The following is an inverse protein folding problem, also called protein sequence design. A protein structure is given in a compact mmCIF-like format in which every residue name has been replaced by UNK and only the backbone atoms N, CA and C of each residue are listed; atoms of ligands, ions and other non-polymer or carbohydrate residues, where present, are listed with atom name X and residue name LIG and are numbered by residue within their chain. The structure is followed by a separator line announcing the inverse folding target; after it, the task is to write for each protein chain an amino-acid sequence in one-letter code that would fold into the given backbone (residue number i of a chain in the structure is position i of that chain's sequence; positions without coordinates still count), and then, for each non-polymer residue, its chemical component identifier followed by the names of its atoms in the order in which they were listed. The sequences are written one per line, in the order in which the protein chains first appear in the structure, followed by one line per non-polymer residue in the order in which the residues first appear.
data_IF_435925655198
#
_entry.id   IF_435925655198
#
_cell.length_a   1.000
_cell.length_b   1.000
_cell.length_c   1.000
_cell.angle_alpha   90.00
_cell.angle_beta   90.00
_cell.angle_gamma   90.00
#
_symmetry.space_group_name_H-M   'P 1'
#
loop_
_entity.id
_entity.type
_entity.pdbx_description
1 polymer ?
#
# COMPACT_ATOMS: atom_id res chain seq x y z
N UNK A 1 23.58 5.71 -31.37
CA UNK A 1 22.57 6.40 -29.84
C UNK A 1 21.35 6.43 -29.84
N UNK A 2 20.91 4.97 -28.84
CA UNK A 2 19.46 5.68 -28.55
C UNK A 2 19.34 7.22 -27.51
N UNK A 3 18.33 7.46 -28.12
CA UNK A 3 17.84 8.23 -26.81
C UNK A 3 17.10 7.96 -25.76
N UNK A 4 17.56 7.57 -24.83
CA UNK A 4 17.37 7.45 -23.52
C UNK A 4 16.64 8.37 -22.96
N UNK A 5 15.31 8.90 -23.09
CA UNK A 5 14.49 9.51 -22.60
C UNK A 5 13.14 9.03 -22.30
N UNK A 6 13.20 7.95 -20.99
CA UNK A 6 12.11 8.12 -20.04
C UNK A 6 12.45 6.97 -19.11
N UNK A 7 12.21 7.27 -17.80
CA UNK A 7 12.41 6.72 -16.35
C UNK A 7 11.96 5.15 -16.98
N UNK A 8 10.92 4.48 -16.90
CA UNK A 8 10.41 3.81 -16.65
C UNK A 8 9.64 2.97 -18.40
N UNK A 9 10.74 3.10 -19.22
CA UNK A 9 10.42 2.40 -20.07
C UNK A 9 9.67 2.84 -21.39
N UNK A 10 9.26 4.28 -21.54
CA UNK A 10 7.84 5.33 -22.46
C UNK A 10 9.32 5.59 -23.09
N UNK A 11 8.92 4.71 -24.64
CA UNK A 11 9.36 5.10 -25.77
C UNK A 11 9.14 6.71 -25.73
N UNK A 12 10.12 7.46 -25.94
CA UNK A 12 10.23 8.89 -26.76
C UNK A 12 10.02 8.81 -28.07
N UNK A 13 8.63 9.17 -28.26
CA UNK A 13 7.98 9.16 -29.69
C UNK A 13 8.61 10.18 -30.48
N UNK A 14 9.18 9.85 -31.66
CA UNK A 14 9.82 10.93 -32.65
C UNK A 14 9.03 12.21 -32.91
N UNK A 15 7.64 12.23 -33.15
CA UNK A 15 6.41 13.36 -32.90
C UNK A 15 6.98 13.97 -32.25
N UNK A 16 7.71 13.80 -31.00
CA UNK A 16 7.90 14.94 -30.08
C UNK A 16 8.84 15.74 -30.16
N UNK A 17 9.93 15.57 -31.52
CA UNK A 17 10.70 16.22 -31.75
C UNK A 17 10.73 17.74 -32.59
N UNK A 18 9.33 18.12 -32.72
CA UNK A 18 8.19 19.11 -33.10
C UNK A 18 7.80 20.13 -31.95
N UNK A 19 7.52 19.37 -30.68
CA UNK A 19 6.58 20.08 -29.93
C UNK A 19 7.75 20.55 -28.17
N UNK A 20 8.47 21.46 -28.61
CA UNK A 20 9.46 21.81 -27.56
C UNK A 20 9.24 22.48 -26.28
N UNK A 21 7.69 23.04 -26.96
CA UNK A 21 7.15 23.94 -25.85
C UNK A 21 5.49 23.23 -25.12
N UNK A 22 6.23 21.48 -25.09
CA UNK A 22 4.88 21.08 -23.78
C UNK A 22 5.51 20.42 -22.89
N UNK A 23 6.58 19.82 -22.99
CA UNK A 23 7.11 19.26 -21.61
C UNK A 23 7.05 20.31 -20.29
N UNK A 24 7.25 19.31 -19.62
CA UNK A 24 6.90 19.52 -17.77
C UNK A 24 8.26 19.57 -17.51
N UNK A 25 8.62 21.23 -16.79
CA UNK A 25 10.15 21.55 -16.16
C UNK A 25 10.63 20.28 -15.24
N UNK A 26 11.34 19.99 -15.54
CA UNK A 26 11.86 18.96 -14.47
C UNK A 26 11.44 18.92 -12.87
N UNK A 27 11.97 20.63 -12.35
CA UNK A 27 11.43 20.55 -11.12
C UNK A 27 10.43 20.85 -10.77
N UNK A 28 9.23 21.12 -11.90
CA UNK A 28 7.68 20.46 -11.31
C UNK A 28 7.59 19.35 -11.19
N UNK A 29 8.28 18.17 -11.97
CA UNK A 29 8.38 16.68 -12.22
C UNK A 29 8.45 16.13 -10.62
N UNK A 30 9.88 17.07 -9.90
CA UNK A 30 10.14 16.43 -8.44
C UNK A 30 9.47 17.22 -7.71
N UNK A 31 8.92 18.62 -7.57
CA UNK A 31 8.12 18.59 -6.83
C UNK A 31 6.65 17.99 -6.66
N UNK A 32 5.95 17.82 -7.72
CA UNK A 32 5.25 17.23 -7.88
C UNK A 32 5.06 15.55 -7.17
N UNK A 33 6.00 14.92 -8.10
CA UNK A 33 6.06 13.69 -7.24
C UNK A 33 6.66 13.70 -5.95
N UNK A 34 7.15 14.42 -5.39
CA UNK A 34 7.67 14.59 -3.93
C UNK A 34 6.52 14.79 -3.35
N UNK A 35 5.74 15.73 -3.59
CA UNK A 35 4.58 15.70 -3.12
C UNK A 35 2.91 15.32 -2.87
N UNK A 36 3.47 14.70 -3.72
CA UNK A 36 2.12 13.45 -3.95
C UNK A 36 2.89 11.88 -3.23
N UNK A 37 3.74 11.77 -3.16
CA UNK A 37 4.50 11.05 -2.40
C UNK A 37 4.34 11.10 -1.20
N UNK A 38 4.58 12.40 -0.67
CA UNK A 38 4.22 12.63 1.19
C UNK A 38 2.77 12.93 1.75
N UNK A 39 1.68 12.88 0.58
CA UNK A 39 0.23 13.22 0.72
C UNK A 39 0.21 11.92 1.02
N UNK A 40 0.41 10.74 0.18
CA UNK A 40 -0.13 9.41 -0.31
C UNK A 40 0.15 8.70 1.36
N UNK A 41 1.16 9.53 2.10
CA UNK A 41 1.30 9.08 3.36
C UNK A 41 0.91 8.99 4.65
N UNK A 42 0.48 10.55 4.80
CA UNK A 42 -0.04 10.95 5.67
C UNK A 42 -0.81 12.63 5.65
N UNK A 43 -1.57 12.46 5.75
CA UNK A 43 -3.09 13.58 5.70
C UNK A 43 -3.63 14.41 6.95
N UNK A 44 -3.47 13.49 8.32
CA UNK A 44 -3.72 13.61 9.50
C UNK A 44 -2.56 13.50 10.19
N UNK A 45 -1.47 14.42 10.30
CA UNK A 45 -0.51 14.17 11.21
C UNK A 45 -0.54 14.53 12.35
N UNK A 46 -0.26 14.34 13.12
CA UNK A 46 -0.39 14.34 14.80
C UNK A 46 -1.43 14.47 15.34
N UNK A 47 -2.38 13.19 15.12
CA UNK A 47 -3.83 13.08 15.51
C UNK A 47 -3.82 12.76 17.20
N UNK A 48 -4.59 13.68 17.68
CA UNK A 48 -4.62 13.35 19.23
C UNK A 48 -5.09 11.84 19.39
N UNK A 49 -5.33 11.09 20.37
CA UNK A 49 -5.72 9.85 20.45
C UNK A 49 -6.48 9.67 21.68
N UNK A 50 -6.08 10.74 22.86
CA UNK A 50 -6.84 10.65 23.68
C UNK A 50 -8.10 11.23 24.09
N UNK A 51 -8.68 11.88 23.04
CA UNK A 51 -10.02 12.90 22.19
C UNK A 51 -10.99 11.75 21.88
N UNK A 52 -12.04 11.31 22.14
CA UNK A 52 -13.07 10.48 22.41
C UNK A 52 -13.58 11.26 20.63
N UNK A 53 -13.54 12.61 20.61
CA UNK A 53 -14.34 13.09 19.37
C UNK A 53 -14.09 12.62 18.33
N UNK A 54 -12.48 11.69 17.92
CA UNK A 54 -12.00 10.86 17.42
C UNK A 54 -13.30 9.18 16.70
N UNK A 55 -13.81 8.87 17.43
CA UNK A 55 -15.05 8.14 17.31
C UNK A 55 -16.23 8.64 16.00
N UNK A 56 -16.84 9.71 16.65
CA UNK A 56 -17.48 10.33 15.72
C UNK A 56 -17.21 10.96 14.17
N UNK A 57 -15.97 11.41 14.64
CA UNK A 57 -15.07 11.94 13.19
C UNK A 57 -14.67 10.95 11.96
N UNK A 58 -14.84 10.01 12.28
CA UNK A 58 -14.46 8.79 11.59
C UNK A 58 -15.50 8.60 10.18
N UNK A 59 -16.74 9.42 10.41
CA UNK A 59 -18.07 8.54 9.63
C UNK A 59 -17.75 10.52 8.61
N UNK A 60 -17.16 11.47 9.19
CA UNK A 60 -17.08 12.74 8.22
C UNK A 60 -15.46 12.64 7.66
N UNK A 61 -15.68 12.29 6.46
CA UNK A 61 -14.05 12.75 6.11
C UNK A 61 -13.51 14.20 6.13
N UNK A 62 -11.68 13.90 6.59
CA UNK A 62 -11.75 15.74 6.57
C UNK A 62 -12.09 16.32 5.10
N UNK A 63 -12.19 18.10 5.31
CA UNK A 63 -12.15 18.35 3.97
C UNK A 63 -11.26 18.81 3.84
N UNK A 64 -9.95 19.25 4.42
CA UNK A 64 -8.84 19.28 4.25
C UNK A 64 -8.29 17.79 3.00
N UNK A 65 -8.46 17.10 3.70
CA UNK A 65 -8.00 15.85 2.88
C UNK A 65 -8.62 15.17 1.43
N UNK A 66 -9.75 15.97 1.57
CA UNK A 66 -10.63 16.12 0.31
C UNK A 66 -10.13 17.10 -0.67
N UNK A 67 -9.57 18.30 -0.27
CA UNK A 67 -8.86 19.77 -1.02
C UNK A 67 -7.50 18.81 -1.67
N UNK A 68 -6.81 18.19 -0.45
CA UNK A 68 -5.63 18.00 -0.79
C UNK A 68 -5.35 17.12 -1.56
N UNK A 69 -6.34 16.01 -1.78
CA UNK A 69 -6.24 14.78 -3.11
C UNK A 69 -6.72 15.72 -4.60
N UNK A 70 -7.86 15.95 -4.26
CA UNK A 70 -8.36 16.74 -5.37
C UNK A 70 -7.62 17.92 -6.37
N UNK A 71 -6.58 18.42 -5.23
CA UNK A 71 -5.67 19.45 -5.57
C UNK A 71 -4.70 18.56 -6.71
N UNK A 72 -4.04 17.47 -6.22
CA UNK A 72 -3.26 16.72 -6.39
C UNK A 72 -3.34 15.61 -7.47
N UNK A 73 -4.78 15.51 -7.46
CA UNK A 73 -5.23 14.91 -8.68
C UNK A 73 -4.91 15.27 -9.60
N UNK A 74 -5.48 16.27 -9.68
CA UNK A 74 -6.18 17.66 -10.65
C UNK A 74 -4.65 18.06 -11.78
N UNK A 75 -3.75 18.41 -10.33
CA UNK A 75 -2.08 18.51 -10.80
C UNK A 75 -1.44 17.53 -11.70
N UNK A 76 -1.64 16.42 -11.06
CA UNK A 76 -1.26 14.75 -11.69
C UNK A 76 -1.87 14.69 -13.44
N UNK A 77 -3.49 14.55 -13.28
CA UNK A 77 -3.86 14.91 -14.58
C UNK A 77 -3.58 15.83 -15.20
N UNK A 78 -3.19 16.64 -15.24
CA UNK A 78 -2.97 17.66 -16.21
C UNK A 78 -1.32 17.65 -16.66
N UNK A 79 -0.24 16.94 -15.53
CA UNK A 79 0.69 16.90 -15.85
C UNK A 79 0.63 15.14 -17.10
N UNK A 80 -0.32 13.99 -16.52
CA UNK A 80 -0.20 13.23 -17.45
C UNK A 80 -0.74 13.51 -18.92
N UNK A 81 -2.33 14.69 -19.12
CA UNK A 81 -2.20 15.37 -19.88
C UNK A 81 -1.33 15.76 -21.14
N UNK A 82 -0.33 16.98 -20.69
CA UNK A 82 0.46 17.15 -20.84
C UNK A 82 1.55 16.33 -21.84
N UNK A 83 1.98 15.20 -20.85
CA UNK A 83 3.02 13.82 -21.50
C UNK A 83 2.18 13.40 -22.47
N UNK A 84 1.18 13.07 -22.03
CA UNK A 84 0.08 11.72 -23.08
C UNK A 84 -0.52 11.00 -22.29
N UNK A 85 -1.86 11.41 -22.32
CA UNK A 85 -2.66 10.49 -21.99
C UNK A 85 -2.75 8.75 -22.14
N UNK A 86 -1.98 8.46 -23.48
CA UNK A 86 -1.69 7.17 -23.97
C UNK A 86 -0.39 6.67 -23.37
N UNK A 87 0.07 7.07 -22.02
CA UNK A 87 1.26 6.49 -20.78
C UNK A 87 0.47 5.24 -20.20
N UNK A 88 -1.24 6.14 -20.22
CA UNK A 88 -1.31 4.64 -19.08
C UNK A 88 -2.50 3.98 -19.63
N UNK A 89 -2.09 3.97 -21.56
CA UNK A 89 -2.69 2.54 -22.18
C UNK A 89 -2.28 1.17 -21.56
N UNK A 90 -0.67 1.23 -21.48
CA UNK A 90 -0.03 -0.08 -20.87
C UNK A 90 -0.92 -0.91 -19.49
N UNK A 91 -1.13 0.68 -18.69
CA UNK A 91 -2.43 -0.56 -17.17
C UNK A 91 -3.72 -0.66 -17.21
N UNK A 92 -3.79 -0.39 -18.78
CA UNK A 92 -5.31 -1.02 -18.64
C UNK A 92 -5.77 -2.47 -19.49
N UNK A 93 -5.15 -3.36 -18.67
CA UNK A 93 -4.97 -4.58 -18.36
C UNK A 93 -6.86 -5.38 -17.95
N UNK A 94 -6.73 -6.54 -18.65
CA UNK A 94 -7.81 -6.89 -18.30
C UNK A 94 -8.63 -7.05 -16.98
N UNK A 95 -7.29 -8.06 -16.49
CA UNK A 95 -7.42 -8.27 -14.97
C UNK A 95 -7.91 -6.67 -14.12
N UNK A 96 -7.03 -5.71 -14.36
CA UNK A 96 -7.18 -4.47 -13.73
C UNK A 96 -8.74 -3.69 -13.97
N UNK A 97 -8.97 -3.85 -15.77
CA UNK A 97 -10.05 -3.38 -15.81
C UNK A 97 -11.34 -4.04 -15.27
N UNK A 98 -11.35 -5.51 -15.24
CA UNK A 98 -12.15 -6.43 -14.57
C UNK A 98 -12.40 -6.37 -13.58
N UNK A 99 -11.58 -5.79 -12.44
CA UNK A 99 -11.80 -5.36 -10.84
C UNK A 99 -12.66 -3.92 -10.71
N UNK A 100 -12.28 -2.81 -11.54
CA UNK A 100 -12.22 -1.41 -11.63
C UNK A 100 -14.20 -1.39 -12.30
N UNK A 101 -14.50 -2.25 -13.06
CA UNK A 101 -15.64 -3.06 -13.48
C UNK A 101 -16.42 -3.01 -12.19
N UNK A 102 -16.04 -4.06 -11.90
CA UNK A 102 -16.77 -5.19 -10.49
C UNK A 102 -16.72 -4.17 -9.42
N UNK A 103 -15.46 -3.76 -9.15
CA UNK A 103 -15.77 -2.59 -8.20
C UNK A 103 -17.08 -1.14 -8.05
N UNK A 104 -16.77 -0.86 -9.21
CA UNK A 104 -17.98 -0.09 -9.94
C UNK A 104 -19.65 -0.63 -8.97
N UNK A 105 -19.49 -1.97 -10.06
CA UNK A 105 -20.65 -2.33 -9.75
C UNK A 105 -20.73 -2.92 -8.34
N UNK A 106 -20.41 -2.81 -7.34
CA UNK A 106 -20.26 -3.23 -6.55
C UNK A 106 -20.67 -1.88 -5.25
N UNK A 107 -20.24 -0.71 -5.69
CA UNK A 107 -20.47 0.43 -5.31
C UNK A 107 -22.01 1.03 -5.84
N UNK A 108 -22.16 0.91 -6.64
CA UNK A 108 -23.85 0.77 -6.90
C UNK A 108 -24.61 -0.16 -6.05
N UNK A 109 -24.26 -0.93 -6.02
CA UNK A 109 -25.42 -2.30 -5.35
C UNK A 109 -24.72 -1.96 -3.59
N UNK A 110 -23.78 -1.07 -3.16
CA UNK A 110 -23.56 -1.17 -2.04
C UNK A 110 -24.88 -1.03 -0.85
N UNK A 111 -25.13 -1.38 0.14
CA UNK A 111 -25.96 -1.10 1.62
C UNK A 111 -25.84 0.72 1.40
N UNK A 112 -24.66 1.22 1.28
CA UNK A 112 -24.16 2.76 1.64
C UNK A 112 -23.77 3.00 0.03
N UNK A 113 -24.61 3.76 -0.83
CA UNK A 113 -23.77 3.78 -2.00
C UNK A 113 -23.48 5.37 -2.21
N UNK A 114 -23.96 6.24 -0.93
CA UNK A 114 -22.88 7.42 -1.31
C UNK A 114 -21.78 7.30 -0.72
N UNK A 115 -21.74 7.02 0.60
CA UNK A 115 -20.37 6.58 1.10
C UNK A 115 -19.77 5.29 0.63
N UNK A 116 -19.71 4.85 -0.49
CA UNK A 116 -19.46 3.91 -1.22
C UNK A 116 -18.10 4.55 -2.12
N UNK A 117 -19.48 5.32 -3.33
CA UNK A 117 -19.33 6.54 -3.79
C UNK A 117 -17.73 7.25 -3.74
N UNK A 118 -17.90 8.09 -2.46
CA UNK A 118 -16.87 8.79 -1.74
C UNK A 118 -15.74 8.15 -1.81
N UNK A 119 -15.48 7.14 -1.13
CA UNK A 119 -14.23 5.91 -0.81
C UNK A 119 -13.67 5.30 -2.45
N UNK A 120 -14.75 5.41 -3.33
CA UNK A 120 -14.23 4.53 -4.75
C UNK A 120 -13.36 6.26 -5.93
N UNK A 121 -14.22 7.04 -5.30
CA UNK A 121 -13.80 8.35 -6.19
C UNK A 121 -12.13 8.61 -5.23
N UNK A 122 -11.87 8.38 -4.11
CA UNK A 122 -10.83 8.55 -3.14
C UNK A 122 -9.95 7.72 -3.44
N UNK A 123 -9.95 5.86 -3.90
CA UNK A 123 -9.61 4.76 -4.75
C UNK A 123 -8.83 5.45 -5.78
N UNK A 124 -9.83 5.54 -6.81
CA UNK A 124 -9.71 6.50 -8.31
C UNK A 124 -8.15 7.59 -8.68
N UNK A 125 -8.60 8.11 -7.77
CA UNK A 125 -7.74 9.41 -7.43
C UNK A 125 -6.10 8.83 -6.69
N UNK A 126 -6.01 8.54 -5.82
CA UNK A 126 -4.81 7.46 -5.10
C UNK A 126 -3.99 6.46 -6.10
N UNK A 127 -5.04 6.05 -7.08
CA UNK A 127 -4.52 5.15 -8.35
C UNK A 127 -3.98 5.79 -9.24
N UNK A 128 -4.47 7.11 -9.70
CA UNK A 128 -3.97 7.60 -10.44
C UNK A 128 -2.70 8.55 -10.09
N UNK A 129 -2.70 9.10 -9.56
CA UNK A 129 -1.73 9.45 -8.29
C UNK A 129 -0.44 8.48 -8.60
N UNK A 130 -0.78 6.93 -7.83
CA UNK A 130 0.28 6.19 -7.78
C UNK A 130 0.92 5.83 -9.41
N UNK A 131 0.12 6.15 -10.46
CA UNK A 131 0.57 5.54 -11.83
C UNK A 131 1.16 7.08 -12.37
N UNK A 132 0.72 8.30 -11.72
CA UNK A 132 0.93 9.51 -12.57
C UNK A 132 2.84 9.52 -12.18
N UNK A 133 2.85 9.35 -10.92
CA UNK A 133 4.10 9.54 -10.41
C UNK A 133 5.59 8.87 -10.87
N UNK A 134 4.64 7.66 -11.53
CA UNK A 134 5.81 6.59 -12.47
C UNK A 134 5.80 7.22 -13.89
N UNK A 135 4.55 8.04 -14.89
CA UNK A 135 4.46 8.65 -15.43
C UNK A 135 4.95 9.82 -15.90
N UNK A 136 5.25 10.82 -14.89
CA UNK A 136 5.75 11.85 -14.63
C UNK A 136 7.59 12.24 -14.26
N UNK A 137 7.55 10.71 -13.63
CA UNK A 137 8.89 10.75 -13.65
C UNK A 137 9.72 10.67 -14.96
N UNK A 138 11.20 11.35 -15.30
CA UNK A 138 12.03 11.35 -16.13
C UNK A 138 13.10 10.68 -16.36
N UNK A 139 13.48 10.22 -15.81
CA UNK A 139 14.74 9.36 -15.60
C UNK A 139 14.70 8.62 -13.77
N UNK A 140 15.19 7.55 -13.78
CA UNK A 140 14.89 6.78 -12.76
C UNK A 140 15.73 7.39 -11.41
N UNK A 141 16.94 8.06 -12.13
CA UNK A 141 17.44 9.09 -10.98
C UNK A 141 16.37 10.36 -10.48
N UNK A 142 16.08 11.11 -11.15
CA UNK A 142 14.76 11.76 -10.75
C UNK A 142 13.68 11.20 -9.99
N UNK A 143 13.38 9.83 -10.17
CA UNK A 143 12.31 9.05 -9.69
C UNK A 143 13.18 9.13 -7.83
N UNK A 144 13.90 8.28 -8.05
CA UNK A 144 15.14 8.73 -6.57
C UNK A 144 15.57 9.63 -5.89
N UNK A 145 15.27 10.61 -6.32
CA UNK A 145 15.86 11.63 -5.91
C UNK A 145 14.61 12.31 -5.01
N UNK A 146 13.53 12.32 -6.00
CA UNK A 146 12.35 13.05 -5.75
C UNK A 146 11.29 11.97 -4.19
N UNK A 147 11.99 11.01 -4.70
CA UNK A 147 11.50 9.61 -3.42
C UNK A 147 11.98 10.00 -1.92
N UNK A 148 13.26 9.87 -2.18
CA UNK A 148 14.59 10.59 -1.23
C UNK A 148 14.34 11.94 -0.53
N UNK A 149 13.77 12.94 -0.92
CA UNK A 149 13.92 14.50 -0.63
C UNK A 149 12.16 13.90 0.34
N UNK A 150 11.16 13.25 0.07
CA UNK A 150 9.95 12.87 0.61
C UNK A 150 10.09 11.78 1.69
N UNK A 151 10.95 11.05 1.46
CA UNK A 151 11.49 10.01 2.83
C UNK A 151 12.04 10.72 3.90
N UNK A 152 13.17 11.76 3.47
CA UNK A 152 13.82 12.58 4.33
C UNK A 152 12.76 13.54 4.88
N UNK A 153 11.78 14.29 4.56
CA UNK A 153 10.38 14.70 4.87
C UNK A 153 9.89 13.95 6.20
N UNK A 154 9.65 12.99 5.66
CA UNK A 154 8.36 11.96 6.50
C UNK A 154 9.51 11.41 7.80
N UNK A 155 10.99 10.73 7.73
CA UNK A 155 11.23 10.15 8.75
C UNK A 155 12.34 11.14 9.62
N UNK A 156 11.87 12.78 9.39
CA UNK A 156 12.63 13.69 9.95
C UNK A 156 11.42 14.11 10.98
N UNK A 157 10.58 14.41 10.15
CA UNK A 157 9.46 15.41 11.03
C UNK A 157 8.91 13.98 11.80
N UNK A 158 8.84 12.78 12.04
CA UNK A 158 8.19 11.57 13.03
C UNK A 158 9.70 11.90 14.03
N UNK A 159 11.28 11.70 13.80
CA UNK A 159 12.16 12.14 15.05
C UNK A 159 11.41 13.26 15.59
N UNK A 160 11.48 14.30 14.90
CA UNK A 160 11.03 15.72 15.42
C UNK A 160 9.81 15.81 16.22
N UNK A 161 8.17 14.65 15.74
CA UNK A 161 7.23 14.58 16.64
C UNK A 161 8.12 14.49 17.51
N UNK A 162 8.38 12.83 17.84
CA UNK A 162 8.64 11.98 18.83
C UNK A 162 9.42 13.57 20.00
N UNK A 163 10.23 13.90 19.34
CA UNK A 163 11.05 14.58 20.47
C UNK A 163 10.84 16.44 20.83
N UNK A 164 9.81 16.28 20.09
CA UNK A 164 9.07 17.79 20.83
C UNK A 164 7.92 17.76 21.14
N UNK A 165 6.98 16.60 20.64
CA UNK A 165 5.45 16.58 20.64
C UNK A 165 5.52 15.33 21.30
N UNK A 166 5.81 14.20 22.22
CA UNK A 166 5.65 13.10 22.78
C UNK A 166 4.54 12.73 23.04
N UNK A 167 3.76 13.51 23.45
CA UNK A 167 2.46 13.34 23.76
C UNK A 167 1.48 12.48 23.07
N UNK A 168 1.53 13.62 21.47
CA UNK A 168 0.91 13.25 20.29
C UNK A 168 1.77 12.11 19.24
N UNK A 169 3.34 11.98 19.91
CA UNK A 169 4.09 11.12 18.65
C UNK A 169 4.27 9.57 19.16
N UNK A 170 3.95 9.46 20.61
CA UNK A 170 4.06 8.08 21.28
C UNK A 170 3.03 7.82 21.84
N UNK A 171 2.48 6.71 21.95
CA UNK A 171 1.51 6.10 22.38
C UNK A 171 1.45 6.15 24.02
N UNK A 172 -0.15 6.26 24.49
CA UNK A 172 -0.10 6.70 25.83
C UNK A 172 -1.08 5.48 26.51
N UNK A 173 -1.11 5.39 27.65
CA UNK A 173 -2.44 3.96 28.08
C UNK A 173 -3.38 5.21 28.38
N UNK A 174 -3.75 6.10 28.34
CA UNK A 174 -4.67 6.95 27.88
C UNK A 174 -5.48 7.29 26.43
N UNK A 175 -4.47 6.56 25.25
CA UNK A 175 -5.42 6.44 24.03
C UNK A 175 -6.99 5.86 23.87
N UNK A 176 -7.80 6.41 23.11
CA UNK A 176 -9.14 5.61 23.44
C UNK A 176 -9.34 4.09 22.94
N UNK A 177 -8.19 3.86 22.15
CA UNK A 177 -8.01 2.19 21.91
C UNK A 177 -7.14 1.72 22.19
N UNK A 178 -6.74 2.01 23.19
CA UNK A 178 -5.44 1.28 23.68
C UNK A 178 -4.90 0.05 23.85
N UNK A 179 -4.67 -1.07 22.81
CA UNK A 179 -4.29 -2.38 23.64
C UNK A 179 -2.91 -1.88 24.68
N UNK A 180 -3.16 -2.94 25.85
CA UNK A 180 -2.13 -2.94 27.13
C UNK A 180 -0.90 -3.00 26.18
N UNK A 181 -0.49 -3.65 25.08
CA UNK A 181 0.79 -3.58 24.89
C UNK A 181 1.35 -2.36 24.05
N UNK A 182 0.77 -1.16 23.93
CA UNK A 182 1.40 -0.13 23.04
C UNK A 182 1.81 0.78 23.34
N UNK A 183 1.00 1.09 25.06
CA UNK A 183 1.95 2.35 25.96
C UNK A 183 3.69 2.76 25.83
N UNK A 184 4.45 3.40 25.46
CA UNK A 184 5.51 3.98 25.33
C UNK A 184 6.26 3.27 23.87
N UNK A 185 5.59 2.88 22.82
CA UNK A 185 5.93 2.75 21.54
C UNK A 185 5.63 3.82 20.55
N UNK A 186 6.75 3.93 19.99
CA UNK A 186 6.75 5.59 18.78
C UNK A 186 5.75 5.00 17.86
N UNK A 187 4.73 6.40 17.35
CA UNK A 187 4.12 6.39 15.89
C UNK A 187 4.62 7.67 15.13
N UNK A 188 5.19 8.50 15.55
CA UNK A 188 5.69 9.76 15.40
C UNK A 188 4.68 10.62 14.22
N UNK A 189 4.32 11.05 13.47
CA UNK A 189 3.33 12.13 12.59
C UNK A 189 2.33 10.88 12.20
N UNK A 190 2.59 9.15 12.71
CA UNK A 190 1.43 8.72 12.09
C UNK A 190 0.28 8.57 13.31
N UNK A 191 -0.82 7.78 12.81
CA UNK A 191 -2.24 7.80 13.71
C UNK A 191 -1.60 6.41 14.52
N UNK A 192 -0.74 5.47 14.32
CA UNK A 192 -0.35 4.25 15.22
C UNK A 192 0.89 3.35 14.66
N UNK A 193 1.19 3.16 15.44
CA UNK A 193 2.42 2.10 15.36
C UNK A 193 2.63 1.64 14.18
N UNK A 194 1.78 0.22 13.71
CA UNK A 194 1.52 -0.26 12.82
C UNK A 194 1.77 0.20 11.45
N UNK A 195 0.83 1.79 11.33
CA UNK A 195 1.06 2.30 10.41
C UNK A 195 2.32 2.96 10.14
N UNK A 196 3.19 3.56 11.19
CA UNK A 196 4.36 4.09 11.62
C UNK A 196 5.40 2.62 10.66
N UNK A 197 5.48 1.69 11.28
CA UNK A 197 6.39 0.92 11.16
C UNK A 197 6.39 0.04 9.57
N UNK A 198 5.20 0.12 8.88
CA UNK A 198 5.03 -0.31 7.51
C UNK A 198 5.23 0.71 6.85
N UNK A 199 5.39 2.11 7.50
CA UNK A 199 5.71 2.89 6.55
C UNK A 199 7.82 2.72 6.70
N UNK A 200 7.95 2.80 7.93
CA UNK A 200 9.46 2.92 7.73
C UNK A 200 10.05 1.60 7.01
N UNK A 201 9.45 0.40 6.30
CA UNK A 201 9.56 -0.88 6.00
C UNK A 201 9.98 0.17 4.12
N UNK A 202 8.78 0.76 4.05
CA UNK A 202 8.90 1.10 2.94
C UNK A 202 9.98 2.41 2.75
N UNK A 203 10.06 3.04 3.41
CA UNK A 203 11.17 3.76 3.48
C UNK A 203 12.46 3.35 3.39
N UNK A 204 12.83 2.30 4.19
CA UNK A 204 13.99 1.34 4.06
C UNK A 204 13.89 0.74 2.56
N UNK A 205 12.95 0.39 1.76
CA UNK A 205 13.06 -0.04 0.79
C UNK A 205 13.57 0.85 -0.57
N UNK A 206 12.67 2.34 0.06
CA UNK A 206 13.18 3.75 -1.11
C UNK A 206 14.58 3.66 -0.88
N UNK A 207 14.84 3.55 0.15
CA UNK A 207 16.55 4.11 0.44
C UNK A 207 17.85 3.10 0.12
N UNK A 208 17.14 1.92 0.05
CA UNK A 208 18.19 1.05 -0.93
C UNK A 208 17.68 0.79 -2.61
N UNK A 209 16.36 1.84 -3.04
CA UNK A 209 16.50 2.14 -4.58
C UNK A 209 17.54 3.48 -4.39
N UNK A 210 17.07 4.37 -3.80
CA UNK A 210 18.05 5.78 -3.41
C UNK A 210 19.46 5.25 -3.70
N UNK A 211 19.89 4.54 -3.01
CA UNK A 211 21.39 4.15 -2.60
C UNK A 211 21.84 3.36 -4.28
N UNK A 212 21.21 3.13 -5.12
CA UNK A 212 21.79 2.27 -6.29
C UNK A 212 21.10 3.06 -7.61
N UNK A 213 20.48 3.90 -7.57
CA UNK A 213 20.30 4.80 -8.83
C UNK A 213 20.13 5.88 -8.34
N UNK A 214 20.83 6.53 -7.90
CA UNK A 214 21.04 7.58 -7.64
C UNK A 214 22.02 7.99 -6.25
N UNK A 215 21.93 8.25 -5.12
CA UNK A 215 23.11 8.81 -4.55
C UNK A 215 23.17 7.50 -2.91
N UNK A 216 24.24 7.19 -3.13
CA UNK A 216 24.49 6.21 -2.02
C UNK A 216 25.17 6.53 -0.84
N UNK A 217 25.20 7.25 -0.18
CA UNK A 217 25.21 7.97 1.11
C UNK A 217 24.21 8.30 1.42
N UNK A 218 23.15 9.23 0.87
CA UNK A 218 21.45 9.32 0.87
C UNK A 218 20.85 8.27 1.26
N UNK A 219 20.65 7.31 0.50
CA UNK A 219 20.13 5.87 0.56
C UNK A 219 20.51 5.17 1.54
N UNK A 220 21.84 5.08 2.07
CA UNK A 220 21.76 4.37 3.09
C UNK A 220 21.83 5.58 4.44
N UNK A 221 21.74 6.61 4.33
CA UNK A 221 21.39 7.63 5.52
C UNK A 221 19.74 7.39 5.87
N UNK A 222 18.79 7.26 4.68
CA UNK A 222 17.60 7.04 4.84
C UNK A 222 17.35 5.58 5.60
N UNK A 223 17.80 4.65 4.69
CA UNK A 223 18.06 3.18 5.56
C UNK A 223 18.21 3.14 6.78
N UNK A 224 19.23 3.69 7.41
CA UNK A 224 19.72 3.79 9.07
C UNK A 224 18.27 4.63 9.56
N UNK A 225 17.89 5.82 9.52
CA UNK A 225 17.36 6.74 9.79
C UNK A 225 15.88 5.62 10.21
N UNK A 226 15.04 5.57 9.12
CA UNK A 226 14.23 4.61 8.64
C UNK A 226 13.93 3.19 10.09
N UNK A 227 15.30 2.66 9.53
CA UNK A 227 15.37 0.90 10.60
C UNK A 227 15.64 1.42 11.75
N UNK A 228 16.06 2.80 12.37
CA UNK A 228 16.07 3.02 13.86
C UNK A 228 15.06 3.31 14.14
N UNK A 229 14.10 3.82 13.34
CA UNK A 229 12.47 4.35 13.85
C UNK A 229 11.57 3.16 14.00
N UNK A 230 12.16 2.03 12.94
CA UNK A 230 11.26 1.06 12.96
C UNK A 230 11.41 0.52 14.07
N UNK A 231 12.65 0.03 14.39
CA UNK A 231 12.78 -0.50 15.81
C UNK A 231 11.96 0.11 17.25
N UNK A 232 11.87 1.18 17.27
CA UNK A 232 11.34 2.40 18.33
C UNK A 232 10.04 1.87 18.09
N UNK A 233 9.69 2.42 16.90
CA UNK A 233 7.98 1.81 16.37
C UNK A 233 7.62 0.22 17.33
N UNK A 234 8.28 -0.14 17.43
CA UNK A 234 8.22 -1.65 18.24
C UNK A 234 6.72 -2.85 17.19
N UNK A 235 6.73 -2.05 15.78
CA UNK A 235 5.78 -2.90 14.96
C UNK A 235 6.07 -4.55 14.66
N UNK A 236 5.78 -5.38 15.49
CA UNK A 236 6.49 -7.11 15.16
C UNK A 236 6.28 -7.44 14.20
N UNK A 237 4.94 -6.87 13.20
CA UNK A 237 5.14 -7.86 12.14
C UNK A 237 6.06 -6.76 11.01
N UNK A 238 6.21 -5.65 10.73
CA UNK A 238 6.72 -5.03 10.23
C UNK A 238 8.28 -5.45 10.34
N UNK A 239 8.79 -5.57 11.46
CA UNK A 239 10.09 -5.40 11.71
C UNK A 239 10.34 -7.43 10.96
N UNK A 240 9.62 -8.42 11.64
CA UNK A 240 9.54 -9.59 10.89
C UNK A 240 9.70 -9.28 9.40
N UNK A 241 8.37 -8.74 8.87
CA UNK A 241 8.25 -8.83 7.93
C UNK A 241 9.86 -7.87 6.68
N UNK A 242 10.44 -7.20 6.94
CA UNK A 242 11.62 -6.83 6.75
C UNK A 242 13.03 -7.42 6.09
N UNK A 243 13.49 -8.41 7.32
CA UNK A 243 14.55 -9.23 6.71
C UNK A 243 13.60 -10.37 5.45
N UNK A 244 12.34 -10.86 6.03
CA UNK A 244 11.70 -11.89 5.12
C UNK A 244 11.87 -10.77 3.65
N UNK A 245 11.14 -9.65 3.44
CA UNK A 245 10.98 -8.99 2.32
C UNK A 245 12.50 -9.04 1.60
N UNK A 246 13.47 -8.61 1.79
CA UNK A 246 15.08 -8.15 1.44
C UNK A 246 15.52 -9.95 1.22
N UNK A 247 15.22 -11.00 1.96
CA UNK A 247 15.80 -12.12 2.11
C UNK A 247 15.03 -12.65 0.37
N UNK A 248 14.23 -12.70 0.35
CA UNK A 248 13.12 -13.55 -0.44
C UNK A 248 13.85 -13.03 -1.67
N UNK A 249 13.41 -11.48 -1.85
CA UNK A 249 13.67 -10.53 -3.15
C UNK A 249 15.27 -10.34 -3.74
N UNK A 250 15.89 -10.46 -2.63
CA UNK A 250 17.24 -10.93 -2.19
C UNK A 250 17.68 -12.17 -3.68
N UNK A 251 17.38 -13.40 -2.59
CA UNK A 251 17.47 -14.88 -3.26
C UNK A 251 16.77 -14.80 -4.64
N UNK A 252 15.47 -14.01 -5.43
CA UNK A 252 14.92 -13.63 -6.37
C UNK A 252 15.80 -13.31 -7.23
N UNK A 253 16.57 -12.65 -7.16
CA UNK A 253 18.00 -12.18 -8.05
C UNK A 253 18.96 -13.45 -8.24
N UNK A 254 19.28 -14.28 -7.92
CA UNK A 254 19.93 -15.13 -7.54
C UNK A 254 19.53 -16.35 -8.79
N UNK A 255 18.02 -16.58 -8.81
CA UNK A 255 17.30 -17.84 -9.38
C UNK A 255 17.07 -17.55 -10.95
N UNK A 256 17.80 -18.23 -11.73
CA UNK A 256 17.36 -17.81 -13.23
C UNK A 256 15.99 -18.73 -13.56
N UNK A 257 15.22 -19.58 -12.76
CA UNK A 257 14.05 -20.56 -12.99
C UNK A 257 13.08 -20.02 -12.53
N UNK A 258 12.52 -19.64 -13.47
CA UNK A 258 10.72 -19.12 -13.72
C UNK A 258 10.26 -19.68 -12.91
N UNK A 259 10.18 -21.08 -12.33
CA UNK A 259 9.11 -21.79 -11.47
C UNK A 259 10.05 -21.75 -10.08
N UNK A 260 11.03 -21.81 -9.77
CA UNK A 260 11.76 -21.63 -8.75
C UNK A 260 11.43 -20.32 -8.35
N UNK A 261 11.74 -19.19 -8.78
CA UNK A 261 11.06 -17.80 -8.32
C UNK A 261 9.87 -17.70 -8.49
N UNK A 262 8.89 -18.22 -8.91
CA UNK A 262 7.42 -18.25 -8.26
C UNK A 262 6.81 -19.19 -6.72
N UNK A 263 7.67 -20.11 -6.52
CA UNK A 263 7.73 -20.46 -6.05
C UNK A 263 8.13 -19.92 -4.59
N UNK A 264 9.64 -19.08 -4.73
CA UNK A 264 10.29 -18.49 -3.38
C UNK A 264 9.11 -16.89 -3.27
N UNK A 265 8.54 -16.92 -4.25
CA UNK A 265 7.84 -15.18 -4.40
C UNK A 265 6.26 -15.59 -3.49
N UNK A 266 5.72 -16.77 -3.71
CA UNK A 266 4.22 -17.21 -3.81
C UNK A 266 3.94 -18.00 -2.44
N UNK A 267 4.75 -18.90 -2.02
CA UNK A 267 5.64 -19.75 -0.97
C UNK A 267 5.01 -18.75 0.75
N UNK A 268 5.94 -17.51 0.81
CA UNK A 268 5.83 -16.79 1.87
C UNK A 268 4.40 -16.52 2.04
N UNK A 269 3.75 -15.40 0.62
CA UNK A 269 2.27 -14.92 0.77
C UNK A 269 1.12 -16.25 1.03
N UNK A 270 1.30 -17.54 0.50
CA UNK A 270 0.71 -18.67 0.80
C UNK A 270 0.79 -19.16 2.26
N UNK A 271 2.32 -19.06 2.76
CA UNK A 271 2.26 -19.25 4.23
C UNK A 271 1.29 -18.50 5.05
N UNK A 272 2.15 -17.36 4.95
CA UNK A 272 1.23 -16.32 6.02
C UNK A 272 -0.72 -15.69 5.99
N UNK A 273 -1.03 -16.47 4.54
CA UNK A 273 -2.34 -16.39 4.34
C UNK A 273 -2.93 -17.67 4.71
N UNK A 274 -2.42 -19.04 4.95
CA UNK A 274 -2.79 -20.16 5.98
C UNK A 274 -2.49 -19.99 7.40
N UNK A 275 -1.40 -19.20 7.80
CA UNK A 275 -1.13 -18.95 9.18
C UNK A 275 -2.23 -17.94 9.83
N UNK A 276 -2.73 -17.11 9.31
CA UNK A 276 -3.37 -15.83 9.30
C UNK A 276 -5.00 -16.17 9.41
N UNK A 277 -5.85 -16.95 7.88
CA UNK A 277 -6.71 -17.19 7.84
C UNK A 277 -7.50 -18.61 8.13
N UNK A 278 -6.19 -19.53 8.24
CA UNK A 278 -6.14 -21.08 8.21
C UNK A 278 -6.12 -21.01 9.91
N UNK A 279 -5.72 -20.67 10.89
CA UNK A 279 -5.40 -20.44 12.36
C UNK A 279 -7.01 -20.04 12.61
N UNK A 280 -7.85 -19.52 11.82
CA UNK A 280 -9.77 -19.68 12.12
C UNK A 280 -10.68 -20.60 11.93
N UNK A 281 -10.04 -21.03 10.47
CA UNK A 281 -10.62 -22.06 10.10
C UNK A 281 -10.27 -23.46 10.07
N UNK A 282 -8.96 -23.67 10.20
CA UNK A 282 -8.60 -25.26 10.34
C UNK A 282 -7.99 -25.44 12.01
N UNK A 283 -8.43 -26.22 12.17
CA UNK A 283 -7.88 -26.76 13.71
C UNK A 283 -6.66 -27.33 14.21
N UNK A 284 -6.12 -27.81 13.21
CA UNK A 284 -4.77 -28.77 13.10
C UNK A 284 -3.95 -26.93 13.18
N UNK A 285 -4.39 -26.25 12.43
CA UNK A 285 -3.53 -24.69 12.16
C UNK A 285 -3.62 -23.70 13.46
N UNK A 286 -4.60 -24.12 13.83
CA UNK A 286 -5.36 -22.87 15.13
C UNK A 286 -4.14 -23.64 16.68
N UNK A 287 -4.13 -25.21 16.57
CA UNK A 287 -3.38 -25.90 17.24
C UNK A 287 -1.75 -25.56 17.08
N UNK A 288 -1.43 -25.62 16.30
CA UNK A 288 0.22 -25.57 15.40
C UNK A 288 0.54 -24.00 16.15
N UNK A 289 0.05 -22.98 15.66
CA UNK A 289 -0.39 -21.75 15.83
C UNK A 289 -0.05 -20.89 17.19
N UNK A 290 -1.27 -22.11 18.61
CA UNK A 290 -1.06 -21.93 19.58
C UNK A 290 0.07 -22.14 20.43
N UNK A 291 0.81 -23.87 19.85
CA UNK A 291 1.79 -24.25 20.32
C UNK A 291 3.10 -23.31 20.24
N UNK A 292 2.95 -22.19 19.20
CA UNK A 292 4.22 -21.79 18.73
C UNK A 292 4.15 -20.09 19.01
N UNK A 293 2.96 -19.63 19.32
CA UNK A 293 2.91 -18.13 19.90
C UNK A 293 2.57 -17.78 20.68
N UNK A 294 3.33 -17.49 21.86
CA UNK A 294 2.80 -17.09 22.96
C UNK A 294 1.40 -15.93 23.18
N UNK A 295 0.67 -15.36 22.45
CA UNK A 295 -0.85 -14.77 21.93
C UNK A 295 -1.09 -15.23 20.25
N UNK A 296 -2.05 -16.43 20.43
CA UNK A 296 -2.26 -16.90 19.61
C UNK A 296 -3.68 -16.32 18.89
N UNK A 297 -3.95 -15.40 19.52
CA UNK A 297 -5.22 -14.44 18.25
C UNK A 297 -5.00 -13.05 17.89
N UNK A 298 -3.13 -13.34 17.75
CA UNK A 298 -3.01 -12.23 16.66
C UNK A 298 -3.32 -10.79 17.16
N UNK A 299 -3.37 -10.42 18.83
CA UNK A 299 -3.35 -9.15 19.32
C UNK A 299 -5.32 -9.35 18.98
N UNK A 300 -5.96 -10.05 19.14
CA UNK A 300 -7.35 -9.62 19.12
C UNK A 300 -7.87 -10.00 17.84
N UNK A 301 -7.04 -10.50 16.47
CA UNK A 301 -7.44 -10.19 15.38
C UNK A 301 -8.92 -11.50 15.17
N UNK A 302 -8.25 -12.41 15.80
CA UNK A 302 -9.01 -14.23 15.39
C UNK A 302 -10.16 -13.73 15.13
N UNK A 303 -10.99 -13.00 16.21
CA UNK A 303 -12.07 -12.71 16.42
C UNK A 303 -12.80 -12.24 15.25
N UNK A 304 -12.20 -10.57 15.07
CA UNK A 304 -12.46 -9.89 13.68
C UNK A 304 -12.64 -10.50 12.52
N UNK A 305 -11.89 -11.64 12.36
CA UNK A 305 -11.25 -12.70 11.58
C UNK A 305 -12.59 -13.59 11.09
N UNK A 306 -12.84 -14.09 12.28
CA UNK A 306 -14.45 -15.01 11.94
C UNK A 306 -15.00 -14.11 11.62
N UNK A 307 -15.91 -13.36 12.64
CA UNK A 307 -16.92 -12.19 12.33
C UNK A 307 -17.14 -11.51 10.64
N UNK A 308 -15.67 -11.24 10.15
CA UNK A 308 -15.56 -11.04 9.13
C UNK A 308 -15.77 -11.79 7.44
N UNK A 309 -15.76 -13.38 8.29
CA UNK A 309 -16.01 -14.65 7.62
C UNK A 309 -17.52 -14.78 7.30
N UNK A 310 -17.84 -14.90 8.50
CA UNK A 310 -19.62 -15.17 8.84
C UNK A 310 -20.46 -14.43 7.93
N UNK A 311 -20.30 -12.89 7.81
CA UNK A 311 -20.44 -11.48 7.38
C UNK A 311 -20.28 -11.86 5.70
N UNK A 312 -18.78 -12.32 5.19
CA UNK A 312 -18.86 -12.91 3.91
C UNK A 312 -19.70 -13.55 3.18
N UNK A 313 -20.18 -14.87 4.31
CA UNK A 313 -20.91 -16.22 3.87
C UNK A 313 -22.50 -15.66 3.79
N UNK A 314 -23.11 -14.29 4.24
CA UNK A 314 -24.26 -13.68 3.73
C UNK A 314 -24.51 -12.85 2.57
N UNK A 315 -23.18 -12.51 2.15
CA UNK A 315 -23.09 -11.62 0.99
C UNK A 315 -22.02 -11.82 0.17
N UNK A 316 -21.86 -13.41 0.01
CA UNK A 316 -20.37 -13.96 -0.96
C UNK A 316 -20.03 -13.61 -2.49
N UNK A 317 -21.13 -13.09 -2.96
CA UNK A 317 -21.51 -12.96 -4.55
C UNK A 317 -21.28 -11.20 -4.58
N UNK A 318 -22.15 -10.56 -3.92
CA UNK A 318 -21.87 -8.89 -4.48
C UNK A 318 -20.80 -8.21 -3.18
N UNK A 319 -20.68 -8.96 -1.78
CA UNK A 319 -20.31 -7.96 -0.87
C UNK A 319 -21.16 -6.91 -0.35
N UNK A 320 -20.76 -5.92 0.46
CA UNK A 320 -21.27 -4.71 1.11
C UNK A 320 -21.05 -3.49 0.76
N UNK A 321 -19.92 -3.31 -0.24
CA UNK A 321 -19.60 -2.43 -0.97
C UNK A 321 -18.63 -1.59 -0.37
N UNK A 322 -17.61 -0.83 -1.36
CA UNK A 322 -16.25 -0.30 -0.60
C UNK A 322 -16.62 1.18 0.75
N UNK A 323 -15.35 0.07 1.58
CA UNK A 323 -15.90 1.28 3.00
C UNK A 323 -17.37 1.24 3.66
N UNK A 324 -18.34 0.26 3.23
CA UNK A 324 -19.63 0.36 3.70
C UNK A 324 -19.95 -0.91 4.80
N UNK A 325 -18.86 -1.39 5.22
CA UNK A 325 -19.07 -2.52 6.03
C UNK A 325 -18.76 -2.16 7.55
N UNK A 326 -17.32 -1.98 8.09
CA UNK A 326 -16.74 -1.54 8.87
C UNK A 326 -17.17 -0.13 9.12
N UNK A 327 -17.62 0.07 10.75
CA UNK A 327 -17.79 1.37 11.42
C UNK A 327 -19.25 1.70 10.72
N UNK A 328 -20.19 0.68 10.69
CA UNK A 328 -21.87 1.80 10.40
C UNK A 328 -22.33 0.59 11.95
N UNK A 329 -23.72 1.02 11.97
CA UNK A 329 -24.86 1.13 12.87
C UNK A 329 -24.45 -0.43 12.91
N UNK A 330 -24.46 -1.72 11.77
CA UNK A 330 -24.52 -3.29 11.95
C UNK A 330 -23.04 -3.75 12.02
N UNK A 331 -22.33 -2.76 12.34
CA UNK A 331 -20.82 -3.36 12.90
C UNK A 331 -20.50 -3.07 14.52
N UNK A 332 -21.30 -1.44 14.69
CA UNK A 332 -21.42 -1.13 16.03
C UNK A 332 -22.16 -1.73 16.89
N UNK A 333 -23.08 -2.70 16.26
CA UNK A 333 -24.39 -2.91 17.29
C UNK A 333 -24.45 -4.64 17.03
N UNK A 334 -23.70 -5.41 16.53
CA UNK A 334 -23.41 -6.55 15.95
C UNK A 334 -23.85 -7.64 16.98
N UNK A 335 -23.49 -7.38 18.22
CA UNK A 335 -23.37 -8.08 19.43
C UNK A 335 -25.00 -7.43 20.58
N UNK A 336 -24.97 -8.54 21.06
CA UNK A 336 -25.88 -8.14 22.86
C UNK A 336 -25.23 -6.91 23.12
N UNK A 337 -25.98 -6.72 24.39
CA UNK A 337 -25.58 -5.47 25.31
C UNK A 337 -23.98 -5.26 25.95
N UNK A 338 -22.94 -6.17 25.58
CA UNK A 338 -22.19 -6.46 25.78
C UNK A 338 -21.16 -5.93 24.34
N UNK A 339 -20.25 -4.50 24.95
CA UNK A 339 -19.17 -4.26 23.78
C UNK A 339 -17.68 -5.15 23.41
N UNK A 340 -17.81 -5.56 22.49
CA UNK A 340 -16.87 -6.56 21.91
C UNK A 340 -16.29 -5.51 21.31
N UNK A 341 -14.40 -6.10 21.20
CA UNK A 341 -13.27 -5.16 20.59
C UNK A 341 -13.87 -5.23 18.74
N UNK A 342 -14.83 -5.93 18.34
CA UNK A 342 -15.00 -5.97 17.16
C UNK A 342 -15.89 -4.63 16.71
N UNK A 343 -16.56 -3.86 17.71
CA UNK A 343 -17.51 -2.95 17.47
C UNK A 343 -16.70 -1.78 17.58
N UNK A 344 -15.56 -1.84 17.87
CA UNK A 344 -14.48 -0.34 17.86
C UNK A 344 -13.72 -0.59 16.93
N UNK A 345 -13.59 -1.66 15.95
CA UNK A 345 -12.56 -1.61 14.65
C UNK A 345 -13.04 -1.21 12.90
N UNK A 346 -12.65 -0.45 12.42
CA UNK A 346 -12.37 0.10 11.15
C UNK A 346 -12.15 -0.73 10.16
N UNK A 347 -11.59 -1.92 10.09
CA UNK A 347 -10.82 -2.95 9.44
C UNK A 347 -10.72 -4.49 9.67
N UNK A 348 -10.83 -5.26 9.19
CA UNK A 348 -10.61 -6.58 9.15
C UNK A 348 -8.83 -7.12 9.84
N UNK A 349 -7.68 -5.58 9.26
CA UNK A 349 -6.60 -6.68 9.86
C UNK A 349 -6.40 -7.60 8.70
N UNK A 350 -7.18 -7.71 7.17
CA UNK A 350 -6.49 -8.69 6.89
C UNK A 350 -7.39 -8.35 5.27
N UNK A 351 -6.56 -7.75 4.55
CA UNK A 351 -6.53 -7.42 3.41
C UNK A 351 -7.65 -8.10 2.21
N UNK A 352 -7.63 -9.49 2.31
CA UNK A 352 -8.39 -11.01 1.32
C UNK A 352 -9.82 -10.79 2.11
N UNK A 353 -9.93 -10.96 3.39
CA UNK A 353 -11.35 -10.41 4.26
C UNK A 353 -11.57 -9.60 3.65
N UNK A 354 -11.08 -8.44 3.45
CA UNK A 354 -11.69 -7.20 3.30
C UNK A 354 -12.21 -6.49 2.15
N UNK A 355 -10.85 -7.70 1.11
CA UNK A 355 -11.69 -7.70 -0.48
C UNK A 355 -12.90 -8.32 -0.48
N UNK A 356 -12.92 -9.32 0.31
CA UNK A 356 -14.58 -10.06 0.06
C UNK A 356 -15.52 -9.79 0.88
N UNK A 357 -15.31 -8.72 1.50
CA UNK A 357 -16.31 -8.03 2.04
C UNK A 357 -16.91 -7.10 1.37
N UNK A 358 -16.03 -6.14 0.74
CA UNK A 358 -15.81 -4.98 -0.68
C UNK A 358 -17.12 -5.56 -1.33
N UNK A 359 -16.54 -6.63 -2.06
CA UNK A 359 -16.97 -7.16 -3.59
C UNK A 359 -17.47 -8.68 -3.45
N UNK A 360 -17.48 -9.59 -2.46
CA UNK A 360 -17.98 -10.70 -2.71
C UNK A 360 -16.52 -11.52 -3.01
N UNK A 361 -16.65 -12.92 -3.35
CA UNK A 361 -15.42 -13.59 -3.08
C UNK A 361 -15.27 -13.80 -4.99
N UNK A 362 -15.90 -13.49 -5.94
CA UNK A 362 -15.79 -12.88 -7.14
C UNK A 362 -14.84 -12.00 -7.60
N UNK A 363 -14.86 -10.35 -6.12
CA UNK A 363 -14.08 -9.66 -6.24
C UNK A 363 -12.30 -10.10 -5.62
N UNK A 364 -12.95 -10.87 -4.52
CA UNK A 364 -11.47 -11.86 -4.50
C UNK A 364 -10.57 -12.35 -5.23
N UNK A 365 -11.46 -13.22 -6.41
CA UNK A 365 -10.35 -13.90 -7.00
C UNK A 365 -9.95 -12.71 -8.30
N UNK A 366 -10.83 -11.77 -9.12
CA UNK A 366 -10.36 -10.79 -9.65
C UNK A 366 -9.14 -10.28 -8.92
N UNK A 367 -9.68 -9.29 -7.78
CA UNK A 367 -8.22 -9.14 -6.91
C UNK A 367 -6.81 -10.20 -7.30
N UNK A 368 -6.85 -11.25 -6.45
CA UNK A 368 -5.60 -12.18 -6.75
C UNK A 368 -5.21 -12.41 -8.04
N UNK A 369 -6.11 -12.42 -9.59
CA UNK A 369 -5.71 -12.71 -10.69
C UNK A 369 -5.08 -10.87 -11.02
N UNK A 370 -5.77 -10.23 -10.64
CA UNK A 370 -4.77 -9.11 -10.96
C UNK A 370 -3.59 -8.39 -9.71
N UNK A 371 -3.75 -8.80 -8.74
CA UNK A 371 -2.35 -8.21 -7.77
C UNK A 371 -1.77 -9.62 -7.98
N UNK A 372 -1.63 -10.46 -7.65
CA UNK A 372 -0.78 -11.77 -7.28
C UNK A 372 0.17 -11.86 -8.83
N UNK A 373 -1.51 -12.86 -9.42
CA UNK A 373 -0.33 -13.72 -11.13
C UNK A 373 -0.34 -12.89 -11.70
N UNK A 374 -0.90 -11.30 -12.32
CA UNK A 374 -0.79 -10.66 -13.18
C UNK A 374 0.96 -10.36 -13.03
N UNK A 375 1.42 -9.69 -12.05
CA UNK A 375 2.20 -9.22 -11.42
C UNK A 375 3.81 -10.14 -11.65
N UNK A 376 3.41 -11.20 -10.96
CA UNK A 376 4.38 -12.41 -11.02
C UNK A 376 4.58 -12.71 -12.56
N UNK A 377 3.78 -12.70 -13.66
CA UNK A 377 3.94 -13.15 -15.11
C UNK A 377 4.61 -11.88 -15.85
N UNK A 378 4.39 -11.19 -15.33
CA UNK A 378 5.37 -9.46 -15.46
C UNK A 378 6.67 -9.29 -15.08
N UNK A 379 6.87 -9.61 -14.25
CA UNK A 379 8.15 -10.42 -13.06
C UNK A 379 9.26 -11.26 -14.36
N UNK A 380 8.31 -12.32 -14.53
CA UNK A 380 8.74 -13.23 -14.97
C UNK A 380 9.51 -13.04 -16.65
N UNK A 381 8.55 -11.92 -17.57
CA UNK A 381 8.86 -11.25 -18.74
C UNK A 381 10.14 -10.95 -18.50
N UNK A 382 10.48 -9.75 -17.65
CA UNK A 382 11.38 -8.91 -17.81
C UNK A 382 12.76 -9.49 -16.78
N UNK A 383 12.70 -10.69 -15.76
CA UNK A 383 13.58 -10.91 -15.50
C UNK A 383 14.37 -11.94 -15.93
N UNK A 384 14.83 -11.99 -17.47
CA UNK A 384 15.99 -12.77 -18.22
C UNK A 384 16.95 -12.69 -17.61
N UNK A 385 17.42 -11.40 -16.73
CA UNK A 385 18.68 -11.52 -16.12
C UNK A 385 19.02 -11.03 -14.73
N UNK A 386 19.87 -9.87 -14.30
CA UNK A 386 19.93 -9.63 -12.97
C UNK A 386 19.22 -8.36 -13.19
N UNK A 387 18.22 -8.30 -11.92
CA UNK A 387 17.18 -7.18 -12.02
C UNK A 387 17.83 -6.01 -12.04
N UNK A 388 16.79 -4.84 -12.47
CA UNK A 388 17.90 -3.19 -12.19
C UNK A 388 17.08 -2.72 -11.41
N UNK A 389 17.33 -1.67 -10.65
CA UNK A 389 16.76 -0.67 -9.18
C UNK A 389 15.78 -0.92 -9.13
N UNK A 390 15.26 -0.20 -10.52
CA UNK A 390 13.35 0.18 -10.48
C UNK A 390 12.84 -1.26 -10.13
N UNK A 391 13.28 -2.10 -11.12
CA UNK A 391 12.36 -3.56 -11.09
C UNK A 391 12.68 -4.21 -9.74
N UNK A 392 13.50 -4.03 -8.93
CA UNK A 392 13.87 -4.36 -7.69
C UNK A 392 12.85 -3.38 -6.90
N UNK A 393 12.69 -2.39 -6.60
CA UNK A 393 12.00 -1.27 -6.35
C UNK A 393 10.49 -1.80 -6.07
N UNK A 394 10.43 -2.06 -7.07
CA UNK A 394 8.33 -2.60 -7.60
C UNK A 394 8.61 -4.21 -7.05
N UNK A 395 9.54 -4.91 -7.14
CA UNK A 395 9.64 -5.98 -6.66
C UNK A 395 9.27 -6.11 -5.12
N UNK A 396 10.08 -5.21 -4.53
CA UNK A 396 10.10 -5.44 -2.93
C UNK A 396 9.17 -4.63 -2.28
N UNK A 397 8.62 -3.69 -3.08
CA UNK A 397 7.00 -3.21 -2.81
C UNK A 397 5.64 -4.02 -2.97
N UNK A 398 5.55 -4.46 -4.22
CA UNK A 398 5.05 -5.59 -4.56
C UNK A 398 4.68 -6.66 -3.24
N UNK A 399 5.67 -7.43 -2.98
CA UNK A 399 5.95 -8.41 -2.23
C UNK A 399 5.73 -7.74 -0.99
N UNK A 400 5.97 -6.97 -0.20
CA UNK A 400 5.39 -6.00 0.86
C UNK A 400 4.14 -5.90 0.97
N UNK A 401 3.34 -5.62 -0.16
CA UNK A 401 1.93 -5.38 0.11
C UNK A 401 1.40 -7.10 -0.37
N UNK A 402 1.43 -7.64 -0.67
CA UNK A 402 1.25 -9.13 -0.71
C UNK A 402 1.41 -10.03 0.60
N UNK A 403 2.63 -9.91 1.59
CA UNK A 403 2.88 -10.51 2.67
C UNK A 403 2.05 -9.66 3.69
N UNK A 404 1.77 -8.41 3.48
CA UNK A 404 1.06 -7.74 4.46
C UNK A 404 -0.19 -8.14 4.85
N UNK A 405 -0.43 -8.09 3.18
CA UNK A 405 -2.22 -8.39 3.00
C UNK A 405 -2.89 -8.97 3.93
N UNK A 406 -2.17 -10.56 4.65
CA UNK A 406 -2.14 -11.33 5.61
C UNK A 406 -3.17 -10.83 6.94
N UNK A 407 -2.39 -9.51 7.50
CA UNK A 407 -2.01 -9.51 8.52
C UNK A 407 -2.53 -7.33 8.77
N UNK A 408 -2.68 -6.92 7.55
CA UNK A 408 -3.04 -5.53 7.81
C UNK A 408 -3.99 -5.32 6.14
N UNK A 409 -4.87 -4.33 5.83
CA UNK A 409 -5.69 -3.64 5.44
C UNK A 409 -4.80 -2.76 4.06
N UNK A 410 -3.90 -3.20 3.44
CA UNK A 410 -3.18 -2.39 2.71
C UNK A 410 -3.88 -2.53 0.95
N UNK A 411 -5.19 -3.35 0.54
CA UNK A 411 -5.95 -3.14 -0.57
C UNK A 411 -7.12 -2.55 -0.73
N UNK A 412 -6.83 -2.45 -1.65
CA UNK A 412 -8.25 -1.31 -2.05
C UNK A 412 -8.75 0.03 -1.21
N UNK A 413 -8.17 0.27 -0.46
CA UNK A 413 -7.90 1.37 0.33
C UNK A 413 -7.15 2.43 0.05
N UNK A 414 -7.59 3.30 -0.72
CA UNK A 414 -6.62 5.08 -1.64
C UNK A 414 -6.00 5.68 -0.51
N UNK A 415 -6.58 5.54 0.85
CA UNK A 415 -6.27 6.28 2.12
C UNK A 415 -4.79 5.36 2.63
N UNK A 416 -4.51 4.14 2.52
CA UNK A 416 -3.59 3.76 3.11
C UNK A 416 -1.95 3.66 1.99
N UNK A 417 -1.24 4.44 2.91
CA UNK A 417 0.34 4.65 1.83
C UNK A 417 0.81 3.24 1.08
N UNK A 418 0.79 2.22 2.03
CA UNK A 418 1.17 0.86 1.61
C UNK A 418 0.49 0.07 0.56
N UNK A 419 -1.10 0.94 0.41
CA UNK A 419 -1.91 0.41 -0.76
C UNK A 419 -1.33 1.26 -2.29
N UNK A 420 -1.24 2.28 -1.81
CA UNK A 420 -0.54 3.16 -3.15
C UNK A 420 0.72 2.75 -3.63
N UNK A 421 1.58 2.51 -2.53
CA UNK A 421 2.99 2.09 -3.42
C UNK A 421 3.06 0.24 -3.45
N UNK A 422 1.57 -0.21 -3.15
CA UNK A 422 1.63 -1.38 -3.99
C UNK A 422 1.10 -1.23 -5.11
N UNK A 423 0.02 -0.61 -5.45
CA UNK A 423 -0.60 0.16 -6.88
C UNK A 423 0.35 0.90 -7.58
N UNK A 424 1.52 1.18 -7.12
CA UNK A 424 2.65 1.77 -7.73
C UNK A 424 3.85 0.75 -8.24
N UNK A 425 3.92 -0.81 -7.25
CA UNK A 425 4.62 -1.49 -7.56
C UNK A 425 4.08 -2.48 -9.06
N UNK A 426 2.33 -2.26 -8.98
CA UNK A 426 2.00 -3.31 -10.00
C UNK A 426 1.96 -2.31 -11.06
N UNK A 427 2.25 -1.27 -10.92
CA UNK A 427 1.62 -0.48 -12.28
C UNK A 427 3.43 -0.41 -12.89
N UNK A 428 4.40 -0.12 -12.36
CA UNK A 428 5.83 -0.04 -12.39
C UNK A 428 6.22 -1.40 -12.90
N UNK A 429 5.74 -2.73 -12.49
CA UNK A 429 5.92 -4.15 -13.11
C UNK A 429 5.27 -3.91 -14.38
N UNK A 430 4.30 -3.56 -14.76
CA UNK A 430 3.67 -3.25 -16.03
C UNK A 430 4.44 -2.70 -17.19
N UNK A 431 4.58 -1.48 -16.60
CA UNK A 431 5.23 -0.63 -17.71
C UNK A 431 6.73 -1.11 -18.06
N UNK A 432 7.25 -1.56 -17.28
CA UNK A 432 8.68 -1.89 -17.59
C UNK A 432 8.61 -3.57 -17.77
N UNK A 433 7.63 -4.27 -18.31
CA UNK A 433 7.03 -5.48 -19.07
C UNK A 433 6.89 -5.28 -20.73
N UNK A 434 6.01 -4.09 -20.61
CA UNK A 434 5.32 -3.41 -21.75
C UNK A 434 6.85 -2.92 -22.53
N UNK A 435 7.43 -1.81 -21.89
CA UNK A 435 8.97 -1.56 -22.73
C UNK A 435 9.44 -2.51 -23.04
N UNK A 436 10.48 -3.88 -22.55
CA UNK A 436 10.68 -4.96 -22.98
C UNK A 436 10.26 -5.53 -23.90
N UNK A 437 9.10 -5.46 -24.22
CA UNK A 437 8.68 -6.31 -25.40
C UNK A 437 8.65 -5.47 -26.52
N UNK A 438 9.06 -3.77 -26.38
CA UNK A 438 8.65 -3.13 -27.49
C UNK A 438 10.12 -3.03 -28.16
N UNK A 439 11.15 -3.29 -27.30
CA UNK A 439 12.91 -2.99 -27.77
C UNK A 439 12.85 -4.31 -28.00
N UNK A 440 12.99 -5.62 -27.62
CA UNK A 440 13.09 -6.85 -28.08
C UNK A 440 12.16 -7.40 -29.06
#
# INVERSE_FOLDING_TARGET
MASADAAIGIPADGRQRGLAGRDVPDVVRVLLNGAVFVLLWNHVWLKDLSDRSILSASEDGSLLTQVLFLAAGTAMALAIRRIGIRHLQPLMTRPLLLCAIWLGLTTLLSIEPSLSLRRLALFVIAAMLSAGVLIVARSPRQLALSFAGAALVIVLSSYLAVAFVPNLAIHSAFDVNSDPSHPGLWRGIFPQKNEAGAAMVILVIVGLYVATAANRFLGWAIVLLAAGFLLASGSKTAILLLPVILGVTGLCQMLTGGFARKLLLLGPVVGFSLISIGSVLVPPIQEAVGALLTDATFTGRSEIWQFAIDNILIRPWRGWGIGAFWMTERTMYAGSEEVTWVNTVDHAHNAYLDTALIGGLPFLVLTVVAFVFAPVRDLQRVAGGRLDAETMLFLRLWFLGLVSASFETVLWNGNNATCCMFMMAVFGLRLRTRYALAVG
#
